data_IF_247985466912
#
_entry.id   IF_247985466912
#
_cell.length_a   1.000
_cell.length_b   1.000
_cell.length_c   1.000
_cell.angle_alpha   90.00
_cell.angle_beta   90.00
_cell.angle_gamma   90.00
#
_symmetry.space_group_name_H-M   'P 1'
#
loop_
_entity.id
_entity.type
_entity.pdbx_description
1 polymer ?
#
# COMPACT_ATOMS: atom_id res chain seq x y z
N UNK A 1 9.70 6.19 2.51
CA UNK A 1 7.95 6.33 1.62
C UNK A 1 7.53 6.32 3.16
N UNK A 2 5.55 5.94 2.87
CA UNK A 2 4.63 6.49 4.21
C UNK A 2 5.06 5.47 4.93
N UNK A 3 4.21 5.65 6.63
CA UNK A 3 3.53 4.72 7.58
C UNK A 3 3.93 3.19 7.16
N UNK A 4 2.65 3.19 5.86
CA UNK A 4 2.27 1.89 5.53
C UNK A 4 2.62 1.47 3.92
N UNK A 5 5.06 1.35 3.33
CA UNK A 5 5.18 1.28 2.28
C UNK A 5 4.23 -0.14 1.45
N UNK A 6 3.63 0.94 0.90
CA UNK A 6 3.39 -0.08 -0.52
C UNK A 6 2.01 -1.10 -0.08
N UNK A 7 2.09 -1.88 1.18
CA UNK A 7 1.39 -2.48 1.45
C UNK A 7 -0.61 -2.28 1.62
N UNK A 8 -0.86 -1.11 0.99
CA UNK A 8 -2.00 -0.30 1.57
C UNK A 8 -2.81 -1.18 0.76
N UNK A 9 -2.63 -1.91 -0.70
CA UNK A 9 -4.21 -2.69 -1.52
C UNK A 9 -4.36 -4.32 -0.56
N UNK A 10 -3.19 -4.84 0.22
CA UNK A 10 -2.94 -6.04 1.15
C UNK A 10 -4.01 -5.27 2.36
N UNK A 11 -3.66 -4.44 3.07
CA UNK A 11 -4.17 -4.06 4.33
C UNK A 11 -6.11 -3.97 3.82
N UNK A 12 -5.97 -3.33 2.74
CA UNK A 12 -7.72 -2.84 2.50
C UNK A 12 -8.10 -4.05 2.09
N UNK A 13 -7.89 -5.35 1.54
CA UNK A 13 -7.94 -6.10 1.05
C UNK A 13 -8.49 -7.05 2.31
N UNK A 14 -7.76 -6.97 3.05
CA UNK A 14 -7.47 -7.83 4.35
C UNK A 14 -8.30 -7.57 5.61
N UNK A 15 -8.37 -6.10 5.50
CA UNK A 15 -10.09 -5.55 6.35
C UNK A 15 -11.11 -5.62 6.38
N UNK A 16 -11.45 -5.87 4.51
CA UNK A 16 -12.35 -5.85 4.04
C UNK A 16 -12.99 -7.98 4.03
N UNK A 17 -12.06 -8.64 3.68
CA UNK A 17 -12.23 -9.70 4.12
C UNK A 17 -12.70 -10.09 5.74
N UNK A 18 -12.10 -9.47 6.64
CA UNK A 18 -12.47 -9.40 7.82
C UNK A 18 -13.75 -8.77 8.18
N UNK A 19 -14.11 -8.21 7.80
CA UNK A 19 -15.25 -7.83 7.70
C UNK A 19 -16.31 -8.35 7.13
N UNK A 20 -16.50 -9.18 6.49
CA UNK A 20 -17.20 -10.26 4.94
C UNK A 20 -17.63 -11.01 6.78
N UNK A 21 -16.05 -11.92 6.61
CA UNK A 21 -16.20 -12.75 7.84
C UNK A 21 -16.96 -12.95 8.71
N UNK A 22 -16.73 -11.58 9.57
CA UNK A 22 -17.39 -11.13 10.89
C UNK A 22 -18.84 -10.82 10.55
N UNK A 23 -19.61 -10.31 9.45
CA UNK A 23 -20.63 -9.89 9.44
C UNK A 23 -21.76 -11.33 8.88
N UNK A 24 -20.92 -12.49 8.20
CA UNK A 24 -21.36 -13.59 7.74
C UNK A 24 -22.25 -14.27 8.67
N UNK A 25 -22.20 -14.37 10.18
CA UNK A 25 -22.77 -15.01 11.23
C UNK A 25 -24.28 -14.54 11.30
N UNK A 26 -24.03 -12.98 11.71
CA UNK A 26 -25.07 -12.13 11.46
C UNK A 26 -26.00 -11.80 10.67
N UNK A 27 -26.02 -12.23 9.24
CA UNK A 27 -26.75 -12.62 8.26
C UNK A 27 -27.08 -14.14 7.80
N UNK A 28 -26.19 -15.13 8.74
CA UNK A 28 -26.48 -16.69 7.61
C UNK A 28 -27.89 -16.69 8.00
N UNK A 29 -28.72 -16.63 9.43
CA UNK A 29 -30.26 -16.61 9.68
C UNK A 29 -31.21 -15.64 8.69
N UNK A 30 -31.18 -15.11 8.56
CA UNK A 30 -31.77 -14.06 7.32
C UNK A 30 -32.35 -14.36 6.16
N UNK A 31 -31.63 -14.78 5.26
CA UNK A 31 -31.97 -15.86 4.27
C UNK A 31 -31.09 -16.76 3.69
N UNK A 32 -31.19 -18.18 3.06
CA UNK A 32 -30.29 -19.00 2.71
C UNK A 32 -29.91 -18.12 1.44
N UNK A 33 -30.15 -17.24 0.92
CA UNK A 33 -29.21 -16.44 -0.45
C UNK A 33 -27.98 -15.74 0.01
N UNK A 34 -27.93 -15.18 1.08
CA UNK A 34 -27.13 -14.79 1.97
C UNK A 34 -26.52 -15.39 2.64
N UNK A 35 -26.20 -16.65 2.51
CA UNK A 35 -25.41 -17.85 3.69
C UNK A 35 -24.68 -18.38 2.07
N UNK A 36 -25.20 -18.46 0.89
CA UNK A 36 -24.78 -18.51 -0.81
C UNK A 36 -23.86 -17.32 -0.71
N UNK A 37 -24.24 -16.34 -0.85
CA UNK A 37 -23.10 -15.29 -1.39
C UNK A 37 -22.23 -15.27 -0.08
N UNK A 38 -21.92 -15.21 0.76
CA UNK A 38 -20.76 -15.43 1.92
C UNK A 38 -19.91 -16.78 1.83
N UNK A 39 -20.67 -17.86 1.39
CA UNK A 39 -19.74 -18.96 0.87
C UNK A 39 -18.71 -18.50 0.12
N UNK A 40 -19.30 -18.02 -1.23
CA UNK A 40 -18.26 -17.40 -2.31
C UNK A 40 -17.58 -16.20 -2.06
N UNK A 41 -17.95 -15.21 -1.54
CA UNK A 41 -17.38 -13.83 -1.48
C UNK A 41 -16.04 -13.53 0.11
N UNK A 42 -16.35 -14.57 0.71
CA UNK A 42 -15.78 -14.60 1.63
C UNK A 42 -14.53 -15.18 1.20
N UNK A 43 -14.37 -16.85 0.40
CA UNK A 43 -13.02 -17.50 0.16
C UNK A 43 -12.03 -16.44 -0.50
N UNK A 44 -13.39 -15.87 -1.71
CA UNK A 44 -12.55 -15.33 -2.93
C UNK A 44 -11.75 -13.88 -2.57
N UNK A 45 -12.58 -13.22 -0.98
CA UNK A 45 -11.42 -11.76 -0.90
C UNK A 45 -10.44 -12.46 0.07
N UNK A 46 -10.29 -13.26 0.70
CA UNK A 46 -8.88 -14.27 1.43
C UNK A 46 -8.25 -14.26 0.48
N UNK A 47 -8.46 -14.87 -1.04
CA UNK A 47 -7.72 -15.24 -2.19
C UNK A 47 -7.30 -14.24 -2.39
N UNK A 48 -7.54 -12.97 -3.26
CA UNK A 48 -7.49 -11.56 -3.42
C UNK A 48 -6.29 -10.79 -2.70
N UNK A 49 -6.88 -11.12 -1.16
CA UNK A 49 -5.99 -10.35 -0.01
C UNK A 49 -4.56 -11.22 -0.11
N UNK A 50 -4.33 -12.52 -0.31
CA UNK A 50 -3.03 -13.08 -0.57
C UNK A 50 -2.69 -12.94 -1.98
N UNK A 51 -3.37 -12.67 -3.39
CA UNK A 51 -2.78 -12.19 -4.24
C UNK A 51 -2.18 -10.69 -3.89
N UNK A 52 -3.20 -10.12 -3.67
CA UNK A 52 -2.79 -8.81 -3.33
C UNK A 52 -1.23 -8.79 -2.80
N UNK A 53 -1.15 -9.43 -1.36
CA UNK A 53 0.12 -9.71 -0.71
C UNK A 53 1.42 -10.15 -1.22
N UNK A 54 1.23 -10.69 -2.34
CA UNK A 54 2.37 -11.40 -2.98
C UNK A 54 2.95 -10.85 -4.56
N UNK A 55 1.74 -9.56 -5.45
CA UNK A 55 2.06 -8.80 -5.68
C UNK A 55 2.97 -7.70 -5.28
N UNK A 56 2.54 -7.35 -4.24
CA UNK A 56 3.59 -6.27 -3.68
C UNK A 56 4.78 -6.70 -2.89
N UNK A 57 4.58 -7.84 -2.70
CA UNK A 57 5.95 -8.53 -2.28
C UNK A 57 7.37 -8.61 -3.67
N UNK A 58 6.98 -8.82 -4.78
CA UNK A 58 7.16 -9.16 -5.48
C UNK A 58 7.40 -7.87 -6.52
N UNK A 59 6.44 -6.42 -6.51
CA UNK A 59 7.32 -4.84 -6.71
C UNK A 59 8.37 -4.60 -5.78
N UNK A 60 8.60 -5.21 -4.76
CA UNK A 60 9.24 -4.68 -3.81
C UNK A 60 10.67 -5.15 -3.94
N UNK A 61 10.77 -6.47 -4.63
CA UNK A 61 11.79 -7.23 -5.04
C UNK A 61 12.62 -6.67 -6.55
N UNK A 62 11.15 -6.40 -7.24
CA UNK A 62 11.86 -5.91 -8.46
C UNK A 62 12.37 -4.35 -8.45
N UNK A 63 11.85 -3.59 -7.32
CA UNK A 63 12.34 -2.16 -7.84
C UNK A 63 13.68 -2.21 -6.31
N UNK A 64 13.80 -3.07 -6.01
CA UNK A 64 15.30 -3.20 -5.04
C UNK A 64 16.51 -3.81 -5.60
N UNK A 65 16.46 -4.44 -7.02
CA UNK A 65 17.57 -4.90 -7.82
C UNK A 65 18.13 -3.76 -8.55
N UNK A 66 18.12 -2.48 -9.07
CA UNK A 66 18.28 -1.35 -9.33
C UNK A 66 19.28 -0.71 -8.35
N UNK A 67 20.80 -0.85 -8.14
CA UNK A 67 21.77 0.14 -8.00
C UNK A 67 21.23 1.33 -8.66
N UNK A 68 21.46 2.47 -7.72
CA UNK A 68 22.38 3.77 -8.23
C UNK A 68 23.37 3.29 -7.53
N UNK A 69 24.66 3.12 -8.03
CA UNK A 69 25.30 4.03 -7.48
C UNK A 69 25.57 5.00 -6.29
N UNK A 70 26.02 5.08 -5.20
CA UNK A 70 25.79 6.46 -4.64
C UNK A 70 25.22 7.59 -4.95
N UNK A 71 24.00 7.48 -3.49
CA UNK A 71 23.90 8.71 -3.15
C UNK A 71 23.85 8.54 -1.56
N UNK A 72 24.75 8.82 -0.51
CA UNK A 72 24.64 9.53 0.49
C UNK A 72 23.93 10.92 0.43
N UNK A 73 22.97 11.04 0.88
CA UNK A 73 22.22 12.07 1.45
C UNK A 73 21.14 11.96 2.36
N UNK A 74 21.18 11.60 3.46
CA UNK A 74 20.68 12.63 4.67
C UNK A 74 19.35 12.99 4.43
N UNK A 75 18.62 12.50 5.17
CA UNK A 75 17.50 13.56 5.45
C UNK A 75 18.22 14.93 6.60
N UNK A 76 17.50 15.81 6.13
CA UNK A 76 17.24 16.70 7.68
C UNK A 76 15.62 16.89 7.04
N UNK A 77 14.28 17.10 7.47
CA UNK A 77 13.75 17.50 8.83
C UNK A 77 14.35 18.95 9.12
N UNK A 78 13.07 19.61 8.95
CA UNK A 78 13.16 20.91 9.81
C UNK A 78 13.74 22.12 8.81
N UNK A 79 12.35 22.96 8.64
CA UNK A 79 12.30 24.60 8.38
C UNK A 79 13.66 25.23 7.61
N UNK A 80 13.31 25.93 6.87
CA UNK A 80 13.95 26.91 6.36
C UNK A 80 13.67 27.55 4.82
N UNK A 81 12.69 28.69 4.82
CA UNK A 81 12.74 29.69 3.54
C UNK A 81 13.24 29.64 2.83
N UNK A 82 11.92 29.55 1.35
CA UNK A 82 11.46 30.60 0.21
C UNK A 82 13.06 31.00 -0.37
N UNK A 83 12.49 31.71 -1.26
CA UNK A 83 13.06 31.94 -2.66
C UNK A 83 14.50 30.91 -3.25
N UNK A 84 13.70 30.48 -3.95
CA UNK A 84 14.70 30.00 -5.39
C UNK A 84 14.61 30.85 -6.24
N UNK A 85 15.64 31.41 -6.95
CA UNK A 85 15.98 32.55 -7.76
C UNK A 85 16.43 32.01 -8.34
N UNK A 86 16.16 31.49 -10.06
CA UNK A 86 16.97 31.24 -10.81
C UNK A 86 17.74 32.43 -11.55
N UNK A 87 19.41 32.78 -11.57
CA UNK A 87 19.76 33.01 -12.48
C UNK A 87 20.44 32.40 -13.36
N UNK A 88 20.65 32.94 -14.83
CA UNK A 88 20.83 31.86 -16.01
C UNK A 88 22.09 31.64 -15.97
N UNK A 89 22.72 32.30 -15.14
CA UNK A 89 24.23 31.87 -15.44
C UNK A 89 25.34 31.03 -14.76
N UNK A 90 24.40 30.23 -14.08
CA UNK A 90 24.95 28.68 -13.35
C UNK A 90 26.05 28.57 -12.44
N UNK A 91 26.39 30.34 -11.20
CA UNK A 91 27.46 29.89 -10.33
C UNK A 91 26.93 30.27 -9.00
N UNK A 92 26.85 28.98 -8.48
CA UNK A 92 26.39 29.01 -6.98
C UNK A 92 27.66 29.95 -6.45
N UNK A 93 27.55 31.30 -5.82
CA UNK A 93 28.51 31.98 -5.05
C UNK A 93 28.50 30.81 -3.56
N UNK A 94 29.48 30.78 -3.26
CA UNK A 94 29.24 30.21 -1.86
C UNK A 94 29.26 30.45 -0.57
#
# INVERSE_FOLDING_TARGET
>A
MGLLYNHLATLVCGVFASILTLLWPMFVELSPVYDLVFILAVPIMWFLTIVCFVAQKSADYAHGSHKPSKKSSKKPSKKLSQKIVYTADGRIAG
#
